data_IF_639615159408
#
_entry.id   IF_639615159408
#
_cell.length_a   1.000
_cell.length_b   1.000
_cell.length_c   1.000
_cell.angle_alpha   90.00
_cell.angle_beta   90.00
_cell.angle_gamma   90.00
#
_symmetry.space_group_name_H-M   'P 1'
#
loop_
_entity.id
_entity.type
_entity.pdbx_description
1 polymer ?
#
# COMPACT_ATOMS: atom_id res chain seq x y z
N UNK A 1 -8.99 -12.84 31.08
CA UNK A 1 -9.31 -12.17 29.77
C UNK A 1 -8.56 -11.52 28.86
N UNK A 2 -8.43 -11.98 27.26
CA UNK A 2 -7.27 -11.95 26.65
C UNK A 2 -7.47 -10.70 25.76
N UNK A 3 -6.15 -9.70 25.51
CA UNK A 3 -6.75 -8.59 25.47
C UNK A 3 -6.72 -8.84 23.80
N UNK A 4 -7.81 -8.39 23.34
CA UNK A 4 -8.30 -8.54 21.62
C UNK A 4 -7.19 -7.51 21.06
N UNK A 5 -5.88 -7.84 20.96
CA UNK A 5 -4.70 -7.73 19.85
C UNK A 5 -5.76 -7.25 18.96
N UNK A 6 -5.71 -5.78 18.29
CA UNK A 6 -6.26 -5.17 17.05
C UNK A 6 -5.47 -6.10 16.05
N UNK A 7 -5.99 -6.69 15.10
CA UNK A 7 -5.41 -7.35 14.49
C UNK A 7 -5.41 -6.22 13.27
N UNK A 8 -4.45 -6.13 12.69
CA UNK A 8 -3.61 -4.89 12.23
C UNK A 8 -3.48 -5.54 11.02
N UNK A 9 -3.78 -4.51 9.65
CA UNK A 9 -4.24 -5.25 8.31
C UNK A 9 -3.20 -6.67 8.06
N UNK A 10 -3.96 -7.58 7.54
CA UNK A 10 -3.12 -8.46 7.11
C UNK A 10 -1.99 -8.17 5.97
N UNK A 11 -1.54 -6.96 6.17
CA UNK A 11 -0.43 -6.74 5.17
C UNK A 11 0.41 -5.59 5.71
N UNK A 12 1.26 -5.04 4.98
CA UNK A 12 2.27 -4.14 5.65
C UNK A 12 2.73 -3.59 3.85
N UNK A 13 3.32 -2.43 4.05
CA UNK A 13 4.04 -2.00 3.04
C UNK A 13 5.25 -0.80 3.41
N UNK A 14 6.28 -1.18 3.43
CA UNK A 14 7.45 -0.66 4.00
C UNK A 14 8.45 -0.28 2.49
N UNK A 15 8.84 1.07 2.86
CA UNK A 15 9.76 1.64 1.98
C UNK A 15 11.24 2.16 2.95
N UNK A 16 12.59 1.44 1.90
CA UNK A 16 14.13 1.80 2.42
C UNK A 16 14.60 2.27 1.13
N UNK A 17 15.61 3.16 2.07
CA UNK A 17 16.47 4.01 0.89
C UNK A 17 17.68 2.86 0.65
N UNK A 18 17.66 2.83 -1.00
CA UNK A 18 18.90 1.98 -2.12
C UNK A 18 20.22 3.17 -2.25
N UNK A 19 20.69 2.87 -2.93
CA UNK A 19 22.25 3.91 -3.10
C UNK A 19 21.01 4.61 -4.27
N UNK A 20 20.68 4.26 -5.45
CA UNK A 20 20.00 4.57 -6.90
C UNK A 20 18.60 5.19 -6.84
N UNK A 21 17.58 4.91 -5.39
CA UNK A 21 16.54 4.80 -4.93
C UNK A 21 15.99 4.99 -3.58
N UNK A 22 14.68 4.29 -4.05
CA UNK A 22 14.34 3.06 -2.85
C UNK A 22 13.68 1.95 -3.57
N UNK A 23 13.85 1.14 -1.75
CA UNK A 23 13.19 -0.58 -2.37
C UNK A 23 11.69 -0.41 -1.50
N UNK A 24 10.77 -0.73 -2.57
CA UNK A 24 9.57 -1.11 -1.51
C UNK A 24 8.74 -2.23 -1.57
N UNK A 25 8.39 -2.50 -0.21
CA UNK A 25 8.37 -4.41 0.16
C UNK A 25 6.80 -4.38 0.55
N UNK A 26 5.77 -5.07 0.19
CA UNK A 26 4.65 -5.37 0.04
C UNK A 26 4.47 -6.40 0.89
N UNK A 27 4.23 -6.89 1.99
CA UNK A 27 4.21 -8.71 2.55
C UNK A 27 2.67 -8.50 2.96
N UNK A 28 2.19 -9.61 2.59
CA UNK A 28 0.68 -10.23 2.68
C UNK A 28 1.18 -11.35 3.47
N UNK A 29 0.62 -11.41 5.06
CA UNK A 29 0.35 -12.61 5.50
C UNK A 29 0.11 -13.64 5.27
N UNK A 30 -1.48 -13.60 4.14
CA UNK A 30 -1.25 -14.93 3.49
C UNK A 30 -2.04 -14.59 2.17
N UNK A 31 -1.32 -14.91 0.87
CA UNK A 31 -2.16 -15.21 -0.26
C UNK A 31 -2.08 -16.19 -0.94
N UNK A 32 -3.37 -16.89 -0.55
CA UNK A 32 -3.56 -18.19 -1.13
C UNK A 32 -3.03 -19.48 -0.30
N UNK A 33 -2.76 -19.14 0.74
CA UNK A 33 -2.52 -20.12 1.97
C UNK A 33 -1.57 -20.37 2.64
N UNK A 34 -0.84 -19.07 2.35
CA UNK A 34 1.06 -18.37 2.74
C UNK A 34 1.42 -17.19 2.45
N UNK A 35 2.74 -16.66 3.05
CA UNK A 35 2.83 -15.41 2.85
C UNK A 35 3.94 -15.24 1.55
N UNK A 36 3.52 -14.20 1.14
CA UNK A 36 3.79 -13.64 -0.12
C UNK A 36 4.39 -12.19 0.47
N UNK A 37 5.83 -12.06 -0.22
CA UNK A 37 6.73 -10.44 -0.35
C UNK A 37 6.81 -10.00 -1.71
N UNK A 38 6.26 -8.86 -2.14
CA UNK A 38 6.53 -8.46 -3.31
C UNK A 38 7.37 -6.81 -3.06
N UNK A 39 8.53 -7.54 -4.15
CA UNK A 39 9.51 -6.20 -3.73
C UNK A 39 9.51 -5.40 -4.95
N UNK A 40 9.95 -3.85 -5.05
CA UNK A 40 10.03 -3.25 -6.51
C UNK A 40 11.07 -2.21 -5.87
N UNK A 41 12.42 -2.13 -6.86
CA UNK A 41 13.28 -1.10 -6.62
C UNK A 41 13.17 0.14 -7.35
N UNK A 42 12.82 1.10 -7.57
CA UNK A 42 12.30 2.13 -8.07
C UNK A 42 13.61 3.18 -8.00
N UNK A 43 14.15 3.64 -9.11
CA UNK A 43 14.71 5.42 -9.10
C UNK A 43 13.84 6.39 -8.31
N UNK A 44 14.69 7.52 -7.78
CA UNK A 44 14.28 8.43 -7.23
C UNK A 44 12.97 9.36 -8.09
N UNK A 45 13.03 9.54 -9.40
CA UNK A 45 12.37 10.07 -10.32
C UNK A 45 10.83 8.82 -10.42
N UNK A 46 11.01 7.74 -10.69
CA UNK A 46 9.78 6.69 -10.52
C UNK A 46 9.10 7.13 -9.09
N UNK A 47 9.92 6.59 -7.79
CA UNK A 47 9.77 6.61 -6.52
C UNK A 47 8.70 7.66 -6.31
N UNK A 48 8.59 9.04 -6.94
CA UNK A 48 8.17 10.29 -6.73
C UNK A 48 6.63 10.05 -7.53
N UNK A 49 6.89 9.45 -9.16
CA UNK A 49 6.24 9.03 -10.08
C UNK A 49 4.55 8.03 -9.49
N UNK A 50 5.41 7.08 -8.61
CA UNK A 50 4.36 6.39 -8.11
C UNK A 50 3.80 6.59 -6.84
N UNK A 51 4.00 7.49 -5.80
CA UNK A 51 3.69 7.71 -4.96
C UNK A 51 2.80 9.02 -5.26
N UNK A 52 2.64 9.68 -6.43
CA UNK A 52 2.21 10.86 -7.02
C UNK A 52 0.67 10.03 -7.86
N UNK A 53 0.69 8.73 -8.26
CA UNK A 53 -0.16 7.96 -8.89
C UNK A 53 -1.21 7.35 -7.83
N UNK A 54 -0.11 6.88 -6.88
CA UNK A 54 -0.93 6.34 -6.03
C UNK A 54 -2.06 7.36 -5.26
N UNK A 55 -1.70 8.23 -4.29
CA UNK A 55 -2.38 9.49 -4.35
C UNK A 55 -3.73 9.79 -4.80
N UNK A 56 -3.14 9.94 -6.57
CA UNK A 56 -4.43 10.15 -7.34
C UNK A 56 -5.49 9.30 -7.62
N UNK A 57 -4.95 7.91 -7.40
CA UNK A 57 -5.92 6.78 -7.57
C UNK A 57 -6.44 6.90 -5.96
N UNK A 58 -6.04 6.89 -5.07
CA UNK A 58 -6.94 6.99 -3.85
C UNK A 58 -7.57 8.24 -3.60
N UNK A 59 -7.77 8.93 -4.02
CA UNK A 59 -8.68 10.30 -4.18
C UNK A 59 -9.85 9.98 -4.76
N UNK A 60 -9.54 9.35 -6.19
CA UNK A 60 -10.36 9.15 -7.12
C UNK A 60 -11.59 7.51 -6.26
N UNK A 61 -10.75 6.70 -5.97
CA UNK A 61 -11.33 6.02 -4.82
C UNK A 61 -12.21 6.39 -4.31
N UNK A 62 -11.99 7.37 -3.28
CA UNK A 62 -12.70 7.48 -1.96
C UNK A 62 -13.76 8.29 -2.54
N UNK A 63 -13.53 9.62 -3.98
CA UNK A 63 -14.44 10.12 -4.59
C UNK A 63 -15.98 9.19 -4.74
N UNK A 64 -15.49 8.26 -5.32
CA UNK A 64 -16.28 7.16 -5.76
C UNK A 64 -17.39 6.55 -4.55
N UNK A 65 -16.52 6.70 -3.52
CA UNK A 65 -17.22 5.87 -2.48
C UNK A 65 -18.28 6.48 -1.60
N UNK A 66 -18.73 8.76 -1.89
CA UNK A 66 -19.67 9.30 -1.85
C UNK A 66 -20.73 8.92 -2.30
N UNK A 67 -21.73 8.58 -0.94
CA UNK A 67 -22.94 8.88 -2.00
C UNK A 67 -23.38 9.67 -2.57
N UNK A 68 -23.76 9.59 -3.98
CA UNK A 68 -24.08 10.38 -5.06
C UNK A 68 -25.79 11.30 -4.42
N UNK A 69 -26.01 12.71 -4.18
CA UNK A 69 -27.55 13.34 -4.03
C UNK A 69 -28.02 12.52 -5.16
N UNK A 70 -29.53 11.85 -4.11
CA UNK A 70 -30.32 11.37 -4.91
C UNK A 70 -31.23 11.73 -5.93
N UNK A 71 -30.73 11.58 -7.02
CA UNK A 71 -31.57 12.36 -8.13
C UNK A 71 -33.08 12.49 -8.22
#
# INVERSE_FOLDING_TARGET
>A
MAESAERGPGWSLQASAVPEGVRLELALADLGGGPVTAAIVLERAEARAFARALLAAAGDAAERTFPKPGT
#
